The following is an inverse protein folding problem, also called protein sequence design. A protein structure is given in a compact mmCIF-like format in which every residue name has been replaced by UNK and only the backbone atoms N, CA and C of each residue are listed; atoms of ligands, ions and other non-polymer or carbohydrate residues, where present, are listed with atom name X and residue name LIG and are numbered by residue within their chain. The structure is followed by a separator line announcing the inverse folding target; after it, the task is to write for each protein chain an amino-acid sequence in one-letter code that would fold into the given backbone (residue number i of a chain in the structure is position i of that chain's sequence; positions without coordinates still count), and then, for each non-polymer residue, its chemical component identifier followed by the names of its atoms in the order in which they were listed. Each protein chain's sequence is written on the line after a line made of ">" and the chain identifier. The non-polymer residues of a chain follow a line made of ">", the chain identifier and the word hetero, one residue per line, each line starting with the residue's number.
data_IF_296354421567
#
_entry.id   IF_296354421567
#
_cell.length_a   1.000
_cell.length_b   1.000
_cell.length_c   1.000
_cell.angle_alpha   90.00
_cell.angle_beta   90.00
_cell.angle_gamma   90.00
#
_symmetry.space_group_name_H-M   'P 1'
#
loop_
_entity.id
_entity.type
_entity.pdbx_description
1 polymer ?
#
# COMPACT_ATOMS: atom_id res chain seq x y z
N UNK A 1 0.95 11.04 0.09
CA UNK A 1 2.10 10.00 0.91
C UNK A 1 1.31 9.12 1.84
N UNK A 2 1.48 7.64 1.96
CA UNK A 2 0.65 6.60 2.93
C UNK A 2 1.39 6.19 4.72
N UNK A 3 1.74 6.62 4.66
CA UNK A 3 2.58 7.62 6.01
C UNK A 3 1.90 8.91 6.99
N UNK A 4 1.83 8.80 7.73
CA UNK A 4 1.91 9.92 9.04
C UNK A 4 3.51 10.62 9.77
N UNK A 5 4.42 9.30 9.21
CA UNK A 5 5.72 9.61 9.81
C UNK A 5 5.96 10.93 9.25
N UNK A 6 6.92 11.75 9.98
CA UNK A 6 7.71 12.53 9.50
C UNK A 6 8.59 12.16 8.37
N UNK A 7 8.81 13.22 7.81
CA UNK A 7 10.00 12.73 6.06
C UNK A 7 10.92 12.00 6.39
N UNK A 8 11.62 10.98 6.44
CA UNK A 8 12.89 10.72 6.70
C UNK A 8 13.92 11.19 5.52
N UNK A 9 14.88 11.74 6.19
CA UNK A 9 16.19 12.44 5.91
C UNK A 9 17.04 11.80 5.31
N UNK A 10 16.86 11.61 4.27
CA UNK A 10 18.14 10.33 3.59
C UNK A 10 19.25 11.10 4.15
N UNK A 11 20.26 10.09 4.07
CA UNK A 11 21.77 10.44 5.45
C UNK A 11 22.75 11.34 4.47
N UNK A 12 23.63 12.26 4.76
CA UNK A 12 23.62 13.32 4.30
C UNK A 12 25.58 12.72 4.35
N UNK A 13 25.76 11.53 4.16
CA UNK A 13 26.82 10.95 3.93
C UNK A 13 27.93 10.67 5.28
N UNK A 14 26.99 10.85 6.27
CA UNK A 14 27.86 10.22 8.05
C UNK A 14 27.47 9.44 8.22
N UNK A 15 28.52 8.54 8.27
CA UNK A 15 28.92 6.95 8.29
C UNK A 15 27.95 6.29 9.75
N UNK A 16 27.73 7.13 10.77
CA UNK A 16 26.93 6.91 11.95
C UNK A 16 25.46 6.42 11.82
N UNK A 17 24.85 6.86 10.19
CA UNK A 17 23.36 6.62 9.92
C UNK A 17 23.16 5.30 8.76
N UNK A 18 23.96 4.67 8.68
CA UNK A 18 23.50 3.53 8.02
C UNK A 18 23.33 2.40 8.26
N UNK A 19 22.89 2.33 9.51
CA UNK A 19 22.51 0.81 10.05
C UNK A 19 20.90 0.75 10.61
N UNK A 20 20.86 1.76 10.43
CA UNK A 20 18.50 1.99 11.16
C UNK A 20 18.39 2.53 10.24
N UNK A 21 17.55 1.48 9.60
CA UNK A 21 16.65 1.34 8.68
C UNK A 21 15.20 2.01 9.41
N UNK A 22 14.42 3.41 9.11
CA UNK A 22 13.83 4.09 9.76
C UNK A 22 12.17 2.76 9.71
N UNK A 23 11.89 2.75 10.85
CA UNK A 23 10.80 2.08 11.13
C UNK A 23 9.12 3.05 10.25
N UNK A 24 9.40 3.92 9.71
CA UNK A 24 8.40 4.94 9.40
C UNK A 24 8.99 5.87 8.81
N UNK A 25 8.36 6.53 7.88
CA UNK A 25 8.80 8.00 7.16
C UNK A 25 8.70 7.70 5.53
N UNK A 26 8.95 6.16 5.43
CA UNK A 26 9.31 5.99 3.35
C UNK A 26 7.64 5.80 2.93
N UNK A 27 6.47 5.68 3.81
CA UNK A 27 5.16 5.40 2.90
C UNK A 27 4.61 4.69 2.28
N UNK A 28 5.75 3.53 1.77
CA UNK A 28 5.53 2.27 1.09
C UNK A 28 4.71 0.67 1.78
N UNK A 29 5.29 0.79 2.86
CA UNK A 29 4.41 0.07 3.68
C UNK A 29 3.43 -0.61 3.36
N UNK A 30 2.03 0.61 3.86
CA UNK A 30 0.72 0.00 3.70
C UNK A 30 0.55 -0.50 2.10
N UNK A 31 0.73 0.96 0.83
CA UNK A 31 0.88 0.14 -0.36
C UNK A 31 1.44 -1.41 -0.98
N UNK A 32 2.34 -1.80 -0.45
CA UNK A 32 3.11 -2.73 -0.58
C UNK A 32 2.64 -4.20 0.47
N UNK A 33 2.10 -3.93 1.34
CA UNK A 33 1.15 -4.56 2.53
C UNK A 33 -0.03 -4.85 1.50
N UNK A 34 -0.68 -4.16 1.35
CA UNK A 34 -2.20 -4.16 0.28
C UNK A 34 -1.64 -5.02 -0.99
N UNK A 35 -0.70 -4.76 -1.55
CA UNK A 35 -0.25 -5.46 -2.80
C UNK A 35 -0.27 -7.14 -2.84
N UNK A 36 0.31 -7.44 -1.20
CA UNK A 36 0.77 -8.58 -0.74
C UNK A 36 -0.42 -9.37 -1.00
N UNK A 37 -1.49 -8.85 -0.18
CA UNK A 37 -2.50 -9.72 0.09
C UNK A 37 -3.43 -9.39 -0.87
N UNK A 38 -3.33 -8.66 -1.76
CA UNK A 38 -4.55 -8.78 -3.39
C UNK A 38 -4.20 -9.43 -4.22
N UNK A 39 -2.65 -10.32 -3.95
CA UNK A 39 -1.79 -11.30 -5.01
C UNK A 39 -2.57 -12.28 -5.23
N UNK A 40 -2.66 -13.02 -3.61
CA UNK A 40 -3.59 -14.16 -4.07
C UNK A 40 -4.90 -13.57 -3.34
N UNK A 41 -5.67 -13.10 -4.18
CA UNK A 41 -6.73 -12.33 -4.07
C UNK A 41 -7.73 -11.91 -3.13
N UNK A 42 -6.69 -11.82 -1.70
CA UNK A 42 -7.16 -11.40 -0.43
C UNK A 42 -6.93 -9.47 -0.66
N UNK A 43 -7.31 -9.17 0.81
CA UNK A 43 -7.09 -7.66 0.85
C UNK A 43 -6.92 -7.00 2.32
N UNK A 44 -6.43 -6.10 2.35
CA UNK A 44 -5.71 -5.25 3.91
C UNK A 44 -6.50 -3.94 3.19
N UNK A 45 -7.62 -3.62 4.52
CA UNK A 45 -8.62 -2.96 4.99
C UNK A 45 -7.82 -2.32 6.81
N UNK A 46 -7.83 -0.70 6.24
CA UNK A 46 -7.82 -0.32 7.83
C UNK A 46 -8.91 0.37 8.03
N UNK A 47 -9.53 0.77 9.30
CA UNK A 47 -10.62 1.26 9.95
C UNK A 47 -10.13 2.06 10.99
N UNK A 48 -10.03 3.19 11.02
CA UNK A 48 -9.33 4.35 12.18
C UNK A 48 -10.39 5.05 12.79
N UNK A 49 -10.67 5.25 14.16
CA UNK A 49 -11.47 5.71 14.62
C UNK A 49 -10.68 6.72 16.00
N UNK A 50 -10.71 8.13 15.62
CA UNK A 50 -9.75 9.40 16.13
C UNK A 50 -10.23 9.26 17.41
N UNK A 51 -8.94 9.62 17.89
CA UNK A 51 -8.64 9.75 19.65
C UNK A 51 -8.67 8.46 20.03
N UNK A 52 -9.17 7.42 19.43
CA UNK A 52 -9.44 5.40 19.55
C UNK A 52 -7.81 4.51 19.30
N UNK A 53 -7.64 5.27 17.97
CA UNK A 53 -6.60 4.32 17.11
C UNK A 53 -6.78 3.20 16.06
N UNK A 54 -6.39 2.30 15.37
CA UNK A 54 -6.57 2.14 14.24
C UNK A 54 -6.64 0.57 13.89
N UNK A 55 -7.20 -0.21 13.33
CA UNK A 55 -7.25 -1.40 13.41
C UNK A 55 -7.34 -1.82 11.60
N UNK A 56 -6.41 -2.94 11.45
CA UNK A 56 -5.80 -3.51 10.19
C UNK A 56 -6.71 -4.68 9.60
N UNK A 57 -7.48 -5.22 9.23
CA UNK A 57 -7.76 -6.16 8.91
C UNK A 57 -7.56 -6.46 7.62
N UNK A 58 -6.82 -7.84 7.91
CA UNK A 58 -6.22 -9.10 6.18
C UNK A 58 -7.16 -9.68 6.04
N UNK A 59 -7.64 -9.87 4.65
CA UNK A 59 -8.41 -10.99 4.16
C UNK A 59 -7.27 -11.73 3.21
N UNK A 60 -7.89 -13.37 3.55
CA UNK A 60 -7.24 -14.27 2.69
C UNK A 60 -7.79 -15.12 2.37
N UNK A 61 -7.93 -16.09 0.95
CA UNK A 61 -9.12 -17.30 0.81
C UNK A 61 -8.54 -18.26 1.74
N UNK A 62 -8.76 -19.12 2.31
CA UNK A 62 -9.12 -19.87 2.66
C UNK A 62 -8.62 -20.99 2.21
N UNK A 63 -8.87 -21.76 0.90
CA UNK A 63 -8.26 -22.71 0.46
C UNK A 63 -7.65 -22.12 -0.81
N UNK A 64 -6.78 -22.98 -0.69
CA UNK A 64 -5.25 -22.79 -1.62
C UNK A 64 -6.23 -22.57 -3.29
N UNK A 65 -7.28 -23.23 -3.51
CA UNK A 65 -7.66 -23.13 -4.76
C UNK A 65 -8.28 -21.62 -5.29
N UNK A 66 -8.80 -20.97 -4.60
CA UNK A 66 -8.88 -19.98 -4.17
C UNK A 66 -7.99 -19.06 -4.52
N UNK A 67 -6.95 -19.13 -3.68
CA UNK A 67 -5.04 -18.46 -3.55
C UNK A 67 -4.64 -18.65 -5.14
N UNK A 68 -5.14 -17.96 -6.27
CA UNK A 68 -4.56 -17.62 -7.25
C UNK A 68 -3.84 -16.19 -7.40
N UNK A 69 -2.99 -16.19 -8.26
CA UNK A 69 -2.38 -15.02 -8.97
C UNK A 69 -2.82 -14.15 -9.32
N UNK A 70 -3.29 -13.17 -8.58
CA UNK A 70 -3.57 -11.61 -9.67
C UNK A 70 -2.60 -10.63 -10.38
N UNK A 71 -2.57 -10.85 -11.43
CA UNK A 71 -1.65 -10.36 -12.39
C UNK A 71 -2.04 -9.28 -12.87
N UNK A 72 -0.89 -8.27 -13.28
CA UNK A 72 -1.41 -7.20 -14.36
C UNK A 72 -1.69 -7.51 -15.50
N UNK A 73 -2.56 -7.67 -16.06
CA UNK A 73 -2.60 -8.07 -17.67
C UNK A 73 -2.55 -6.78 -18.68
N UNK A 74 -1.83 -6.82 -19.69
CA UNK A 74 -1.72 -5.35 -20.51
C UNK A 74 -2.53 -6.01 -21.75
N UNK A 75 -3.90 -5.43 -21.97
CA UNK A 75 -4.52 -5.07 -22.97
C UNK A 75 -4.93 -3.78 -23.15
N UNK A 76 -6.20 -4.05 -24.53
CA UNK A 76 -6.55 -2.38 -24.98
C UNK A 76 -7.40 -2.01 -24.43
N UNK A 77 -8.37 -2.37 -22.88
CA UNK A 77 -9.18 -2.07 -22.38
C UNK A 77 -8.58 -1.23 -20.80
N UNK A 78 -7.36 -2.17 -20.94
CA UNK A 78 -6.48 -1.18 -19.54
C UNK A 78 -5.51 -0.25 -20.10
N UNK A 79 -5.61 0.03 -21.54
CA UNK A 79 -4.72 1.52 -21.78
C UNK A 79 -5.76 2.74 -21.16
N UNK A 80 -5.40 3.16 -19.42
CA UNK A 80 -6.08 4.55 -19.42
C UNK A 80 -4.76 5.14 -18.46
N UNK A 81 -3.98 5.18 -19.30
CA UNK A 81 -2.99 6.40 -18.36
C UNK A 81 -3.41 7.61 -17.90
N UNK A 82 -4.34 7.75 -18.31
CA UNK A 82 -4.33 9.70 -18.34
C UNK A 82 -5.90 10.28 -18.43
N UNK A 83 -6.92 9.08 -18.65
CA UNK A 83 -8.44 9.98 -18.67
C UNK A 83 -8.50 11.21 -17.62
N UNK A 84 -8.33 12.30 -17.49
CA UNK A 84 -8.51 13.35 -16.34
C UNK A 84 -10.44 12.88 -16.57
N UNK A 85 -10.93 12.40 -16.18
CA UNK A 85 -12.43 12.27 -15.84
C UNK A 85 -12.86 13.29 -14.77
N UNK A 86 -13.81 14.40 -15.11
CA UNK A 86 -14.10 15.57 -14.34
C UNK A 86 -14.97 14.95 -12.86
N UNK A 87 -15.14 16.14 -12.13
CA UNK A 87 -15.40 15.51 -11.12
C UNK A 87 -16.81 14.61 -11.11
N UNK A 88 -17.34 13.35 -10.78
CA UNK A 88 -18.48 13.14 -10.71
C UNK A 88 -19.60 13.75 -9.59
N UNK A 89 -18.86 14.56 -8.66
CA UNK A 89 -19.72 15.10 -7.82
C UNK A 89 -19.75 16.70 -7.59
N UNK A 90 -20.96 17.03 -7.21
CA UNK A 90 -21.05 18.82 -7.60
C UNK A 90 -20.34 19.34 -6.00
#
# INVERSE_FOLDING_TARGET
>A
MYSTAPKYLLDDGTEQNKQRTPIAGLGYGLPIARLYAKYFQGNLKLASIENHGTSAYVSLPAAAENASELLPIFNKSRYSYTTKKGSDWT
#
